data_IF_062492062422
#
_entry.id   IF_062492062422
#
_cell.length_a   1.000
_cell.length_b   1.000
_cell.length_c   1.000
_cell.angle_alpha   90.00
_cell.angle_beta   90.00
_cell.angle_gamma   90.00
#
_symmetry.space_group_name_H-M   'P 1'
#
loop_
_entity.id
_entity.type
_entity.pdbx_description
1 polymer ?
#
# COMPACT_ATOMS: atom_id res chain seq x y z
N UNK A 1 -20.80 2.41 20.07
CA UNK A 1 -20.63 1.44 19.55
C UNK A 1 -19.16 0.81 20.56
N UNK A 2 -19.32 -0.52 20.90
CA UNK A 2 -18.61 -0.80 21.53
C UNK A 2 -17.18 -0.64 20.52
N UNK A 3 -15.70 -0.48 20.69
CA UNK A 3 -14.16 -1.03 20.17
C UNK A 3 -14.12 -2.14 20.19
N UNK A 4 -14.00 -2.74 18.72
CA UNK A 4 -13.64 -3.88 18.97
C UNK A 4 -11.91 -4.33 18.76
N UNK A 5 -11.65 -3.22 18.73
CA UNK A 5 -9.61 -2.97 18.54
C UNK A 5 -9.28 -3.09 19.81
N UNK A 6 -9.54 -2.11 20.87
CA UNK A 6 -9.17 -2.19 22.21
C UNK A 6 -10.05 -2.94 22.93
N UNK A 7 -11.24 -3.43 22.97
CA UNK A 7 -12.27 -4.11 23.68
C UNK A 7 -12.49 -3.08 24.85
N UNK A 8 -11.95 -2.17 25.38
CA UNK A 8 -12.43 -1.16 26.79
C UNK A 8 -13.27 -0.31 26.18
N UNK A 9 -12.62 0.69 25.47
CA UNK A 9 -13.48 2.00 24.78
C UNK A 9 -14.95 1.78 23.87
N UNK A 10 -14.98 2.95 23.82
CA UNK A 10 -16.71 3.28 22.76
C UNK A 10 -16.01 4.27 22.23
N UNK A 11 -16.49 3.79 20.57
CA UNK A 11 -16.57 4.81 19.58
C UNK A 11 -17.34 6.23 19.66
N UNK A 12 -17.19 7.15 20.00
CA UNK A 12 -18.02 8.28 19.81
C UNK A 12 -17.67 9.75 18.78
N UNK A 13 -18.95 10.13 18.18
CA UNK A 13 -18.79 10.31 16.64
C UNK A 13 -17.99 11.57 16.69
N UNK A 14 -17.45 11.65 15.67
CA UNK A 14 -16.43 12.73 15.72
C UNK A 14 -15.60 13.19 14.17
N UNK A 15 -14.86 13.77 13.99
CA UNK A 15 -14.65 14.18 12.86
C UNK A 15 -13.39 14.54 12.37
N UNK A 16 -12.54 13.26 11.48
CA UNK A 16 -10.97 13.21 11.15
C UNK A 16 -10.53 14.64 10.70
N UNK A 17 -9.66 15.41 11.37
CA UNK A 17 -9.11 16.94 10.88
C UNK A 17 -10.10 18.09 10.73
N UNK A 18 -11.74 17.86 11.48
CA UNK A 18 -12.51 18.55 11.46
C UNK A 18 -13.15 18.39 9.63
N UNK A 19 -13.03 17.27 8.94
CA UNK A 19 -13.34 17.56 7.50
C UNK A 19 -14.45 16.26 7.80
N UNK A 20 -14.18 15.39 7.85
CA UNK A 20 -15.32 14.19 7.46
C UNK A 20 -16.10 13.55 8.58
N UNK A 21 -16.80 12.56 8.90
CA UNK A 21 -17.01 11.99 9.93
C UNK A 21 -16.49 10.63 10.06
N UNK A 22 -16.52 10.63 11.61
CA UNK A 22 -15.87 9.16 11.74
C UNK A 22 -16.70 9.34 13.29
N UNK A 23 -16.07 7.56 13.75
CA UNK A 23 -16.36 7.47 15.05
C UNK A 23 -15.20 7.17 16.14
N UNK A 24 -14.04 8.26 16.43
CA UNK A 24 -13.43 7.69 17.22
C UNK A 24 -13.36 7.06 18.94
N UNK A 25 -12.68 5.94 19.13
CA UNK A 25 -12.51 5.56 20.22
C UNK A 25 -11.60 6.34 21.34
N UNK A 26 -12.27 6.26 22.20
CA UNK A 26 -11.78 7.06 23.69
C UNK A 26 -11.07 6.46 24.33
N UNK A 27 -10.58 5.47 24.27
CA UNK A 27 -9.58 5.02 24.49
C UNK A 27 -8.64 4.20 23.89
N UNK A 28 -8.33 3.63 22.49
CA UNK A 28 -7.15 3.57 21.40
C UNK A 28 -6.78 4.79 20.49
N UNK A 29 -8.25 5.63 20.67
CA UNK A 29 -7.74 6.96 19.16
C UNK A 29 -7.99 6.55 18.20
N UNK A 30 -8.22 4.70 18.04
CA UNK A 30 -8.73 4.80 16.51
C UNK A 30 -9.96 4.96 15.96
N UNK A 31 -9.98 5.43 14.52
CA UNK A 31 -11.15 5.74 14.05
C UNK A 31 -11.71 4.65 13.25
N UNK A 32 -13.43 5.00 12.92
CA UNK A 32 -14.23 3.96 12.18
C UNK A 32 -14.52 5.39 11.44
N UNK A 33 -14.21 5.02 9.87
CA UNK A 33 -14.79 5.88 8.78
C UNK A 33 -15.99 5.15 8.32
N UNK A 34 -17.07 5.48 6.98
CA UNK A 34 -17.72 5.32 6.42
C UNK A 34 -17.13 5.61 4.74
N UNK A 35 -16.80 4.62 3.91
CA UNK A 35 -16.30 5.41 2.84
C UNK A 35 -17.59 6.03 2.26
N UNK A 36 -18.32 6.35 2.18
CA UNK A 36 -19.51 6.83 1.82
C UNK A 36 -19.50 8.24 2.32
N UNK A 37 -19.46 8.65 3.94
CA UNK A 37 -19.10 9.48 4.59
C UNK A 37 -17.97 10.32 4.09
N UNK A 38 -16.84 9.67 3.58
CA UNK A 38 -15.18 10.23 3.53
C UNK A 38 -15.61 10.73 1.59
N UNK A 39 -16.21 10.04 0.88
CA UNK A 39 -16.58 10.09 -0.31
C UNK A 39 -17.04 11.48 -0.88
N UNK A 40 -18.89 11.39 -0.31
CA UNK A 40 -19.51 12.64 0.01
C UNK A 40 -18.77 14.44 0.24
N UNK A 41 -17.72 13.97 1.14
CA UNK A 41 -16.78 14.93 1.76
C UNK A 41 -16.05 15.28 0.68
N UNK A 42 -15.32 14.10 -0.21
CA UNK A 42 -14.66 14.57 -1.00
C UNK A 42 -14.97 15.19 -2.19
N UNK A 43 -16.12 14.91 -2.58
CA UNK A 43 -16.99 15.40 -3.32
C UNK A 43 -17.86 17.04 -3.95
N UNK A 44 -17.34 17.12 -2.34
CA UNK A 44 -18.09 18.86 -2.11
C UNK A 44 -16.65 19.20 -1.84
N UNK A 45 -15.20 19.36 -1.45
CA UNK A 45 -13.92 19.15 -0.98
C UNK A 45 -13.31 18.96 -2.13
N UNK A 46 -13.05 19.06 -3.65
CA UNK A 46 -12.58 18.92 -4.47
C UNK A 46 -10.91 19.69 -4.78
N UNK A 47 -10.97 20.62 -4.27
CA UNK A 47 -9.63 21.34 -4.23
C UNK A 47 -9.24 21.65 -2.80
N UNK A 48 -9.94 20.37 -1.89
CA UNK A 48 -8.59 20.40 -0.33
C UNK A 48 -7.83 19.37 -0.95
N UNK A 49 -6.76 19.93 -0.57
CA UNK A 49 -5.01 19.47 -0.15
C UNK A 49 -4.61 18.77 1.23
N UNK A 50 -4.72 17.53 1.22
CA UNK A 50 -3.99 17.09 2.84
C UNK A 50 -2.63 17.70 2.62
N UNK A 51 -2.60 18.11 3.88
CA UNK A 51 -0.85 18.39 4.00
C UNK A 51 -0.15 17.51 4.43
N UNK A 52 1.01 16.96 4.32
CA UNK A 52 2.00 15.83 4.69
C UNK A 52 1.94 16.72 6.39
N UNK A 53 2.13 15.14 7.37
CA UNK A 53 3.01 16.07 8.41
C UNK A 53 3.93 15.89 8.59
N UNK A 54 4.48 16.95 8.50
CA UNK A 54 6.14 16.85 8.68
C UNK A 54 6.93 16.51 9.53
N UNK A 55 6.09 16.22 10.65
CA UNK A 55 6.59 16.11 12.21
C UNK A 55 6.32 14.67 12.89
N UNK A 56 5.57 13.99 11.83
CA UNK A 56 4.94 12.10 12.19
C UNK A 56 6.53 11.66 11.89
N UNK A 57 6.00 10.69 12.93
CA UNK A 57 7.07 9.24 12.98
C UNK A 57 6.44 8.43 13.06
N UNK A 58 6.94 6.97 12.27
CA UNK A 58 6.35 6.11 12.03
C UNK A 58 6.39 5.02 13.04
N UNK A 59 6.70 5.30 14.07
CA UNK A 59 7.33 4.66 15.10
C UNK A 59 5.78 4.89 16.29
N UNK A 60 4.81 6.04 15.88
CA UNK A 60 4.07 6.49 16.51
C UNK A 60 2.56 5.61 15.89
N UNK A 61 2.44 4.81 15.06
CA UNK A 61 1.46 4.52 14.05
C UNK A 61 1.30 3.11 14.80
N UNK A 62 0.28 2.46 15.50
CA UNK A 62 -0.26 1.20 15.97
C UNK A 62 -0.95 0.46 14.49
N UNK A 63 -0.02 -0.45 15.07
CA UNK A 63 -1.15 -1.09 13.72
C UNK A 63 -1.81 -2.77 14.50
N UNK A 64 -3.01 -3.01 14.31
CA UNK A 64 -3.69 -4.30 14.87
C UNK A 64 -3.12 -5.36 14.51
N UNK A 65 -2.11 -6.52 14.68
CA UNK A 65 -1.78 -7.48 14.07
C UNK A 65 -3.25 -8.55 13.52
N UNK A 66 -3.79 -8.50 14.56
CA UNK A 66 -5.05 -9.60 14.95
C UNK A 66 -6.36 -8.98 13.93
N UNK A 67 -6.93 -10.40 13.78
CA UNK A 67 -8.23 -9.60 12.87
C UNK A 67 -9.12 -8.78 13.86
N UNK A 68 -9.89 -7.96 12.90
CA UNK A 68 -10.91 -7.11 13.97
C UNK A 68 -12.42 -7.43 13.23
N UNK A 69 -13.12 -7.29 14.46
CA UNK A 69 -14.29 -7.61 13.60
C UNK A 69 -15.38 -5.95 13.84
N UNK A 70 -15.97 -6.36 12.43
CA UNK A 70 -16.61 -4.89 12.60
C UNK A 70 -17.77 -4.31 13.73
N UNK A 71 -17.24 -2.93 14.37
CA UNK A 71 -18.25 -2.62 15.49
C UNK A 71 -19.75 -2.69 15.44
N UNK A 72 -20.00 -2.46 13.80
CA UNK A 72 -21.54 -2.09 13.33
C UNK A 72 -22.23 -3.98 13.32
N UNK A 73 -21.17 -4.44 12.12
CA UNK A 73 -22.10 -5.76 11.80
C UNK A 73 -21.83 -7.43 12.37
N UNK A 74 -20.51 -6.88 13.40
CA UNK A 74 -19.87 -8.26 14.05
C UNK A 74 -19.25 -8.98 13.58
N UNK A 75 -19.19 -8.54 11.70
CA UNK A 75 -18.31 -9.40 10.70
C UNK A 75 -16.81 -9.60 11.00
N UNK A 76 -15.98 -10.29 10.71
CA UNK A 76 -14.48 -10.20 10.33
C UNK A 76 -14.14 -9.31 9.21
N UNK A 77 -13.18 -8.19 9.24
CA UNK A 77 -12.81 -7.78 8.44
C UNK A 77 -11.85 -8.09 7.75
N UNK A 78 -11.58 -7.37 6.68
CA UNK A 78 -10.37 -7.90 6.06
C UNK A 78 -8.91 -6.62 5.55
N UNK A 79 -7.63 -7.43 5.83
CA UNK A 79 -6.87 -6.10 6.10
C UNK A 79 -6.37 -5.65 4.59
N UNK A 80 -6.21 -4.51 4.32
CA UNK A 80 -5.85 -3.91 3.02
C UNK A 80 -4.20 -3.26 3.31
N UNK A 81 -3.24 -3.71 2.70
CA UNK A 81 -2.08 -2.77 2.54
C UNK A 81 -2.05 -1.29 2.07
N UNK A 82 -1.60 -0.65 2.46
CA UNK A 82 -1.89 0.94 2.69
C UNK A 82 -0.44 1.48 0.98
N UNK A 83 0.35 0.75 1.38
CA UNK A 83 1.68 1.18 0.60
C UNK A 83 2.78 -0.22 0.74
N UNK A 84 3.02 -0.36 -0.53
CA UNK A 84 4.45 -1.41 -0.53
C UNK A 84 5.88 -0.88 -0.31
N UNK A 85 5.50 0.23 0.81
CA UNK A 85 6.50 0.44 1.53
C UNK A 85 6.81 -0.02 2.76
N UNK A 86 5.19 0.18 3.29
CA UNK A 86 5.25 -0.19 4.70
C UNK A 86 4.85 -1.52 4.88
N UNK A 87 4.54 -1.83 6.35
CA UNK A 87 3.71 -2.86 6.27
C UNK A 87 2.15 -3.05 6.69
N UNK A 88 1.69 -1.35 7.21
CA UNK A 88 0.86 -0.85 7.73
C UNK A 88 -0.72 -1.44 6.99
N UNK A 89 -1.47 -1.83 7.50
CA UNK A 89 -2.88 -2.37 6.54
C UNK A 89 -4.21 -1.81 7.57
N UNK A 90 -5.18 -1.12 6.54
CA UNK A 90 -6.40 -0.84 7.02
C UNK A 90 -7.41 -2.01 7.02
N UNK A 91 -8.00 -2.50 8.16
CA UNK A 91 -9.12 -3.46 8.22
C UNK A 91 -10.31 -2.64 7.41
N UNK A 92 -11.39 -3.36 6.21
CA UNK A 92 -12.16 -2.75 5.84
C UNK A 92 -13.14 -3.98 6.32
N UNK A 93 -14.89 -3.66 6.47
CA UNK A 93 -16.14 -4.21 6.52
C UNK A 93 -16.52 -4.10 5.27
N UNK A 94 -16.77 -5.23 4.21
CA UNK A 94 -17.54 -5.24 3.15
C UNK A 94 -18.74 -4.73 2.72
N UNK A 95 -19.53 -5.37 4.36
CA UNK A 95 -20.69 -5.25 4.77
C UNK A 95 -21.59 -4.11 5.24
N UNK A 96 -20.41 -3.49 5.58
CA UNK A 96 -20.96 -1.84 6.42
C UNK A 96 -20.23 -1.10 5.44
N UNK A 97 -19.17 -1.06 4.20
CA UNK A 97 -18.83 0.12 3.86
C UNK A 97 -17.75 0.70 4.32
N UNK A 98 -17.39 0.04 5.62
CA UNK A 98 -16.62 0.97 6.79
C UNK A 98 -15.51 0.21 7.06
N UNK A 99 -14.29 1.23 7.17
CA UNK A 99 -13.10 1.53 7.27
C UNK A 99 -12.07 1.62 8.61
N UNK A 100 -11.78 0.92 9.58
CA UNK A 100 -10.83 0.96 10.38
C UNK A 100 -9.34 1.14 10.92
N UNK A 101 -9.24 2.33 10.93
CA UNK A 101 -8.10 3.45 10.98
C UNK A 101 -7.39 3.06 12.00
N UNK A 102 -6.37 2.37 12.81
CA UNK A 102 -5.73 2.26 13.93
C UNK A 102 -4.90 4.01 14.34
N UNK A 103 -4.65 3.88 15.84
CA UNK A 103 -4.08 5.44 15.65
C UNK A 103 -2.58 5.81 14.90
N UNK A 104 -2.77 6.52 14.37
CA UNK A 104 -1.39 7.43 13.42
C UNK A 104 -1.86 7.25 12.43
N UNK A 105 -2.59 5.89 11.75
CA UNK A 105 -2.49 5.01 9.99
C UNK A 105 -3.25 6.17 9.33
N UNK A 106 -4.22 7.47 9.92
CA UNK A 106 -4.52 8.73 9.19
C UNK A 106 -3.69 9.85 8.98
N UNK A 107 -2.95 9.47 9.64
CA UNK A 107 -1.35 10.76 9.71
C UNK A 107 -0.29 9.76 8.70
N UNK A 108 -0.28 8.59 9.05
CA UNK A 108 0.71 7.84 8.19
C UNK A 108 0.14 7.89 6.45
N UNK A 109 -1.67 8.05 6.16
CA UNK A 109 -2.10 8.15 5.16
C UNK A 109 -1.71 9.58 4.36
N UNK A 110 -1.91 10.80 4.48
CA UNK A 110 -1.66 11.91 4.81
C UNK A 110 -0.02 12.24 4.07
N UNK A 111 0.73 11.31 5.04
CA UNK A 111 2.25 11.28 4.77
C UNK A 111 2.80 10.38 3.52
N UNK A 112 1.99 9.47 3.23
CA UNK A 112 1.97 8.73 1.79
C UNK A 112 1.16 9.44 0.59
N UNK A 113 0.78 10.69 1.23
CA UNK A 113 -0.16 11.12 -0.07
C UNK A 113 -1.54 10.61 -0.40
N UNK A 114 -1.78 9.45 0.21
CA UNK A 114 -2.95 8.42 0.09
C UNK A 114 -4.48 9.18 0.94
N UNK A 115 -4.02 10.10 1.85
CA UNK A 115 -5.36 10.95 2.41
C UNK A 115 -6.19 10.96 1.51
N UNK A 116 -5.82 11.42 -0.14
CA UNK A 116 -7.12 12.05 -1.05
C UNK A 116 -7.52 10.75 -1.53
N UNK A 117 -7.28 9.47 -1.27
CA UNK A 117 -7.49 8.18 -2.01
C UNK A 117 -8.11 7.22 -1.29
N UNK A 118 -8.84 7.68 -0.06
CA UNK A 118 -9.23 6.59 0.87
C UNK A 118 -9.87 5.29 0.35
N UNK A 119 -10.89 5.88 -0.45
CA UNK A 119 -12.10 4.88 -1.57
C UNK A 119 -10.67 4.16 -1.94
N UNK A 120 -9.84 4.02 -2.70
CA UNK A 120 -9.04 3.40 -3.44
C UNK A 120 -8.37 2.38 -2.71
N UNK A 121 -7.82 3.01 -2.26
CA UNK A 121 -6.84 1.71 -1.03
C UNK A 121 -7.97 0.07 -0.41
N UNK A 122 -8.79 0.27 -0.64
CA UNK A 122 -9.83 -1.40 -0.11
C UNK A 122 -10.20 -1.46 -1.67
N UNK A 123 -9.59 -0.98 -2.85
CA UNK A 123 -10.13 -1.75 -4.34
C UNK A 123 -9.19 -3.05 -4.65
N UNK A 124 -9.67 -3.63 -5.25
CA UNK A 124 -9.09 -4.57 -6.22
C UNK A 124 -7.65 -4.09 -6.72
N UNK A 125 -7.82 -3.51 -7.42
CA UNK A 125 -6.84 -2.78 -8.62
C UNK A 125 -5.64 -1.92 -7.98
N UNK A 126 -5.87 -1.51 -6.87
CA UNK A 126 -4.92 -0.94 -6.06
C UNK A 126 -4.21 -1.81 -5.41
N UNK A 127 -5.01 -2.84 -4.45
CA UNK A 127 -3.88 -3.94 -4.31
C UNK A 127 -3.13 -5.07 -5.18
N UNK A 128 -3.96 -4.72 -6.35
CA UNK A 128 -3.10 -5.77 -7.29
C UNK A 128 -1.64 -4.81 -7.44
N UNK A 129 -2.28 -3.87 -7.67
CA UNK A 129 -0.62 -2.61 -7.98
C UNK A 129 0.24 -3.14 -6.63
N UNK A 130 0.15 -3.22 -5.77
CA UNK A 130 1.02 -3.38 -4.60
C UNK A 130 1.23 -4.40 -4.61
N UNK A 131 0.83 -5.76 -4.86
CA UNK A 131 1.48 -6.75 -5.20
C UNK A 131 2.41 -6.65 -6.17
N UNK A 132 2.47 -6.03 -7.82
CA UNK A 132 3.12 -6.06 -8.82
C UNK A 132 3.99 -5.06 -8.04
N UNK A 133 4.25 -4.18 -7.12
CA UNK A 133 5.35 -3.88 -7.02
C UNK A 133 6.25 -4.32 -6.09
N UNK A 134 5.46 -5.06 -4.90
CA UNK A 134 6.59 -6.22 -4.01
C UNK A 134 7.21 -6.97 -4.92
N UNK A 135 6.81 -7.59 -6.01
CA UNK A 135 7.19 -8.79 -6.74
C UNK A 135 8.14 -8.26 -7.13
N UNK A 136 7.95 -6.84 -8.01
CA UNK A 136 9.07 -6.31 -8.72
C UNK A 136 10.45 -5.95 -8.04
N UNK A 137 10.13 -5.56 -6.86
CA UNK A 137 11.18 -5.40 -5.74
C UNK A 137 11.85 -6.44 -5.02
N UNK A 138 11.01 -7.43 -4.97
CA UNK A 138 11.55 -8.91 -4.25
C UNK A 138 12.59 -9.89 -5.51
N UNK A 139 12.14 -9.25 -6.61
CA UNK A 139 13.16 -9.76 -7.67
C UNK A 139 14.34 -9.14 -7.88
N UNK A 140 14.15 -7.84 -7.64
CA UNK A 140 15.33 -6.82 -8.05
C UNK A 140 16.48 -7.10 -6.59
N UNK A 141 15.57 -7.37 -5.53
CA UNK A 141 16.57 -7.74 -4.35
C UNK A 141 17.57 -9.07 -4.72
N UNK A 142 16.38 -10.22 -5.11
CA UNK A 142 16.89 -11.37 -5.52
C UNK A 142 18.18 -11.46 -6.38
N UNK A 143 18.13 -10.42 -7.21
CA UNK A 143 19.16 -10.39 -8.31
C UNK A 143 20.39 -10.12 -7.89
N UNK A 144 20.16 -8.84 -7.32
CA UNK A 144 20.75 -8.29 -6.66
C UNK A 144 21.97 -8.90 -6.14
N UNK A 145 21.63 -9.63 -5.15
CA UNK A 145 21.82 -10.61 -4.03
C UNK A 145 22.73 -11.53 -4.71
N UNK A 146 22.56 -12.08 -5.93
CA UNK A 146 23.10 -13.34 -6.20
C UNK A 146 23.90 -12.85 -7.40
N UNK A 147 23.78 -11.27 -7.89
CA UNK A 147 24.70 -11.28 -8.90
C UNK A 147 25.68 -9.97 -8.67
N UNK A 148 25.49 -9.68 -7.47
CA UNK A 148 25.72 -8.37 -6.89
C UNK A 148 25.52 -7.17 -7.80
N UNK A 149 25.51 -5.63 -7.25
CA UNK A 149 24.76 -4.64 -7.78
C UNK A 149 25.37 -4.47 -9.08
N UNK A 150 26.63 -4.04 -9.22
CA UNK A 150 27.74 -3.73 -10.51
C UNK A 150 26.98 -5.03 -11.40
N UNK A 151 26.97 -6.04 -11.79
CA UNK A 151 26.43 -6.99 -12.79
C UNK A 151 25.17 -7.25 -13.00
N UNK A 152 23.97 -6.84 -11.75
CA UNK A 152 22.86 -6.74 -12.08
C UNK A 152 22.11 -5.03 -12.91
N UNK A 153 23.33 -4.35 -12.46
CA UNK A 153 22.81 -3.57 -13.44
C UNK A 153 23.40 -3.41 -14.99
N UNK A 154 24.26 -4.15 -15.22
CA UNK A 154 25.15 -4.14 -16.58
C UNK A 154 23.95 -5.15 -17.07
N UNK A 155 23.78 -6.22 -16.81
CA UNK A 155 22.76 -7.16 -17.58
C UNK A 155 21.74 -6.67 -17.44
N UNK A 156 20.68 -5.51 -16.85
CA UNK A 156 19.43 -4.91 -16.60
C UNK A 156 19.93 -4.02 -18.02
N UNK A 157 20.74 -3.48 -18.46
CA UNK A 157 21.40 -2.50 -18.91
C UNK A 157 21.42 -2.83 -20.87
N UNK A 158 22.02 -4.22 -20.36
CA UNK A 158 22.26 -5.45 -21.57
C UNK A 158 20.89 -5.85 -22.53
N UNK A 159 19.87 -6.21 -21.10
CA UNK A 159 18.45 -6.43 -21.58
C UNK A 159 17.93 -5.82 -21.95
N UNK A 160 17.70 -4.74 -21.52
CA UNK A 160 16.93 -3.39 -22.20
C UNK A 160 17.16 -3.19 -23.39
N UNK A 161 18.64 -2.84 -23.68
CA UNK A 161 19.32 -2.79 -25.03
C UNK A 161 18.76 -3.74 -26.47
N UNK A 162 19.30 -5.23 -25.59
CA UNK A 162 18.84 -6.52 -26.56
C UNK A 162 17.29 -6.62 -27.05
N UNK A 163 16.37 -6.34 -26.40
CA UNK A 163 15.17 -6.04 -26.53
C UNK A 163 14.52 -4.77 -27.85
N UNK A 164 15.31 -4.03 -27.85
CA UNK A 164 15.15 -2.88 -28.52
C UNK A 164 15.69 -3.14 -30.28
N UNK A 165 16.74 -4.14 -30.05
CA UNK A 165 17.29 -4.57 -31.62
C UNK A 165 16.44 -5.45 -32.02
N UNK A 166 16.38 -5.15 -33.56
CA UNK A 166 15.85 -5.64 -34.50
C UNK A 166 16.15 -7.53 -34.70
N UNK A 167 17.65 -7.63 -34.68
CA UNK A 167 18.33 -8.58 -34.73
C UNK A 167 18.12 -9.65 -33.28
N UNK A 168 17.24 -9.19 -32.03
CA UNK A 168 17.45 -9.68 -31.02
C UNK A 168 17.84 -10.81 -30.95
N UNK A 169 17.59 -12.15 -31.81
CA UNK A 169 17.46 -13.19 -31.81
C UNK A 169 18.82 -13.87 -32.05
N UNK A 170 19.78 -12.98 -32.69
CA UNK A 170 21.07 -13.42 -32.96
C UNK A 170 22.10 -12.85 -32.22
N UNK A 171 21.48 -11.94 -31.78
CA UNK A 171 22.26 -10.95 -30.26
C UNK A 171 22.41 -11.85 -29.25
N UNK A 172 21.22 -12.91 -29.14
CA UNK A 172 21.19 -13.95 -28.12
C UNK A 172 22.01 -14.93 -28.15
N UNK A 173 21.82 -15.55 -29.44
CA UNK A 173 22.68 -16.35 -30.37
C UNK A 173 24.23 -16.36 -29.46
N UNK A 174 24.59 -15.29 -30.08
CA UNK A 174 26.29 -14.33 -30.31
C UNK A 174 26.72 -14.60 -28.36
N UNK A 175 25.32 -14.08 -28.16
CA UNK A 175 26.15 -14.02 -26.54
C UNK A 175 26.18 -15.42 -25.71
N UNK A 176 25.46 -16.20 -26.17
CA UNK A 176 25.47 -17.84 -25.62
C UNK A 176 26.14 -18.73 -26.62
N UNK A 177 27.19 -18.29 -27.09
CA UNK A 177 28.03 -19.02 -27.78
C UNK A 177 29.27 -19.09 -26.88
N UNK A 178 29.67 -20.55 -26.60
CA UNK A 178 30.92 -20.77 -26.39
C UNK A 178 32.53 -19.86 -27.31
N UNK A 179 32.03 -19.83 -28.36
CA UNK A 179 32.80 -19.10 -28.79
C UNK A 179 32.07 -19.04 -30.45
N UNK A 180 31.97 -17.62 -30.58
CA UNK A 180 30.96 -17.12 -31.48
C UNK A 180 31.91 -17.18 -33.19
N UNK A 181 33.36 -17.15 -32.90
CA UNK A 181 33.96 -17.12 -34.21
C UNK A 181 35.02 -18.45 -34.39
N UNK A 182 34.40 -19.31 -33.38
CA UNK A 182 35.39 -20.81 -33.74
C UNK A 182 34.87 -21.32 -35.22
N UNK A 183 36.08 -21.39 -36.10
CA UNK A 183 35.61 -22.28 -37.20
C UNK A 183 35.73 -23.65 -37.26
N UNK A 184 35.31 -23.82 -35.98
CA UNK A 184 35.25 -25.80 -35.71
C UNK A 184 34.26 -26.25 -35.28
N UNK A 185 33.88 -26.76 -36.03
CA UNK A 185 32.00 -27.43 -35.76
C UNK A 185 32.24 -28.79 -34.62
#
# INVERSE_FOLDING_TARGET
MNCTSCNEGRLLPSFIDGQFRAHTCNSCGGNWVLIEDYVAWKERNQDYQFFEDISFSEDEVEDSKRALFCPVSGTIMRKFRISAQNEHKLDYSSVMGGLWLDKGEWELLKNEGLAGSLNAVVTQNWQKGIREQNAKQTLTDVYKAKFGEEAYEKIKELRHWLLAQDQKADLRAYLMAEDPYSAEK
#
